data_IF_282143577251
#
_entry.id   IF_282143577251
#
_cell.length_a   1.000
_cell.length_b   1.000
_cell.length_c   1.000
_cell.angle_alpha   90.00
_cell.angle_beta   90.00
_cell.angle_gamma   90.00
#
_symmetry.space_group_name_H-M   'P 1'
#
loop_
_entity.id
_entity.type
_entity.pdbx_description
1 polymer ?
#
# COMPACT_ATOMS: atom_id res chain seq x y z
N UNK A 1 2.96 -21.71 0.64
CA UNK A 1 3.41 -22.48 -0.44
C UNK A 1 4.17 -21.04 -1.47
N UNK A 2 5.39 -21.78 -2.47
CA UNK A 2 6.21 -20.93 -3.08
C UNK A 2 5.55 -20.02 -3.94
N UNK A 3 6.09 -18.55 -4.19
CA UNK A 3 5.60 -18.22 -5.64
C UNK A 3 5.91 -18.86 -6.84
N UNK A 4 4.83 -17.91 -7.65
CA UNK A 4 5.23 -18.63 -9.24
C UNK A 4 5.32 -17.27 -10.19
N UNK A 5 6.76 -17.86 -11.53
CA UNK A 5 6.75 -17.03 -11.77
C UNK A 5 6.69 -17.76 -13.17
N UNK A 6 5.93 -16.97 -14.07
CA UNK A 6 5.53 -18.05 -15.12
C UNK A 6 6.07 -17.21 -16.80
N UNK A 7 6.75 -17.83 -17.17
CA UNK A 7 8.00 -17.28 -18.64
C UNK A 7 7.10 -17.57 -19.57
N UNK A 8 6.96 -16.95 -20.53
CA UNK A 8 6.49 -17.07 -22.00
C UNK A 8 7.39 -17.64 -22.85
N UNK A 9 7.35 -18.52 -23.56
CA UNK A 9 7.52 -19.41 -24.54
C UNK A 9 7.37 -19.35 -25.80
N UNK A 10 6.61 -18.15 -26.06
CA UNK A 10 5.94 -18.07 -27.17
C UNK A 10 5.02 -18.89 -27.41
N UNK A 11 4.38 -19.44 -28.91
CA UNK A 11 3.28 -19.92 -29.22
C UNK A 11 3.28 -21.49 -29.62
N UNK A 12 2.38 -21.97 -29.43
CA UNK A 12 2.55 -23.90 -29.85
C UNK A 12 1.96 -23.84 -31.10
N UNK A 13 1.93 -25.29 -32.02
CA UNK A 13 1.56 -24.93 -33.29
C UNK A 13 -0.07 -24.40 -33.62
N UNK A 14 -0.63 -24.49 -32.70
CA UNK A 14 -1.73 -23.75 -33.08
C UNK A 14 -2.26 -22.30 -32.39
N UNK A 15 -1.38 -21.63 -32.28
CA UNK A 15 -0.78 -20.09 -31.78
C UNK A 15 -1.59 -19.82 -30.42
N UNK A 16 -1.67 -20.75 -29.52
CA UNK A 16 -1.54 -20.49 -28.09
C UNK A 16 -0.37 -20.27 -27.56
N UNK A 17 -0.47 -19.29 -26.29
CA UNK A 17 0.70 -18.47 -25.56
C UNK A 17 0.58 -19.91 -24.47
N UNK A 18 1.90 -20.35 -24.95
CA UNK A 18 3.08 -21.26 -23.73
C UNK A 18 3.67 -20.82 -22.66
N UNK A 19 3.57 -20.94 -21.35
CA UNK A 19 4.31 -20.47 -20.38
C UNK A 19 4.69 -22.02 -19.84
N UNK A 20 5.71 -21.65 -19.15
CA UNK A 20 6.48 -22.28 -18.23
C UNK A 20 6.58 -21.90 -16.98
N UNK A 21 6.31 -22.56 -15.91
CA UNK A 21 6.53 -22.36 -14.26
C UNK A 21 8.36 -22.18 -14.04
N UNK A 22 8.85 -21.34 -13.60
CA UNK A 22 9.96 -20.89 -13.37
C UNK A 22 10.75 -20.05 -12.32
N UNK A 23 9.76 -19.59 -11.32
CA UNK A 23 10.26 -18.80 -10.20
C UNK A 23 11.57 -19.82 -9.31
N UNK A 24 11.69 -21.17 -9.64
CA UNK A 24 13.13 -21.30 -8.50
C UNK A 24 14.50 -21.48 -9.42
N UNK A 25 14.37 -21.01 -10.84
CA UNK A 25 14.97 -21.11 -11.64
C UNK A 25 15.77 -19.81 -11.44
N UNK A 26 14.68 -18.96 -11.35
CA UNK A 26 14.80 -17.34 -11.64
C UNK A 26 15.18 -16.92 -10.32
N UNK A 27 15.14 -17.37 -9.08
CA UNK A 27 15.26 -16.61 -7.34
C UNK A 27 14.55 -15.98 -6.80
N UNK A 28 12.83 -16.40 -7.97
CA UNK A 28 11.84 -15.97 -7.11
C UNK A 28 11.06 -16.66 -6.25
N UNK A 29 11.07 -17.55 -6.09
CA UNK A 29 10.04 -18.89 -5.41
C UNK A 29 10.13 -18.56 -3.61
N UNK A 30 9.63 -17.36 -3.57
CA UNK A 30 9.46 -17.03 -2.34
C UNK A 30 8.51 -17.72 -1.64
N UNK A 31 8.61 -18.50 -0.10
CA UNK A 31 7.96 -19.02 0.66
C UNK A 31 6.65 -17.93 1.65
N UNK A 32 7.39 -16.69 1.78
CA UNK A 32 5.75 -15.85 2.51
C UNK A 32 5.18 -15.27 1.88
N UNK A 33 3.76 -14.90 2.74
CA UNK A 33 2.50 -14.30 2.40
C UNK A 33 2.80 -12.93 1.68
N UNK A 34 2.84 -13.31 -0.06
CA UNK A 34 3.09 -12.07 -0.78
C UNK A 34 2.00 -11.61 -1.20
N UNK A 35 1.22 -10.27 -1.29
CA UNK A 35 0.50 -9.47 -1.40
C UNK A 35 0.57 -9.00 -3.06
N UNK A 36 1.46 -8.47 -3.29
CA UNK A 36 1.73 -7.58 -4.75
C UNK A 36 3.49 -7.78 -5.02
N UNK A 37 3.75 -8.10 -6.22
CA UNK A 37 5.06 -7.26 -6.81
C UNK A 37 4.77 -6.20 -8.07
N UNK A 38 6.01 -5.74 -7.59
CA UNK A 38 6.26 -4.60 -8.98
C UNK A 38 7.28 -4.83 -9.23
N UNK A 39 7.80 -4.54 -10.37
CA UNK A 39 8.94 -4.57 -11.26
C UNK A 39 9.07 -3.21 -11.62
N UNK A 40 10.65 -3.22 -12.13
CA UNK A 40 11.07 -1.45 -12.35
C UNK A 40 12.90 -1.63 -11.88
N UNK A 41 13.13 -0.93 -13.01
CA UNK A 41 15.24 -0.67 -12.68
C UNK A 41 14.62 0.24 -11.53
N UNK A 42 15.14 -0.10 -10.07
CA UNK A 42 15.65 0.37 -8.87
C UNK A 42 17.10 1.01 -8.99
N UNK A 43 18.14 0.61 -9.69
CA UNK A 43 19.55 1.15 -9.56
C UNK A 43 20.18 1.77 -11.07
N UNK A 44 19.42 1.36 -12.46
CA UNK A 44 19.49 2.53 -12.73
C UNK A 44 20.17 1.79 -14.30
N UNK A 45 20.71 0.54 -14.22
CA UNK A 45 20.84 -0.66 -14.95
C UNK A 45 20.64 -1.02 -16.03
N UNK A 46 19.47 -0.52 -16.37
CA UNK A 46 18.52 -0.69 -17.65
C UNK A 46 17.91 -2.16 -17.42
N UNK A 47 17.86 -2.88 -16.45
CA UNK A 47 17.23 -4.36 -16.56
C UNK A 47 16.04 -4.07 -15.36
N UNK A 48 14.91 -4.85 -15.14
CA UNK A 48 13.88 -5.03 -14.19
C UNK A 48 14.13 -5.33 -13.05
N UNK A 49 14.46 -4.95 -11.35
CA UNK A 49 14.57 -5.68 -10.44
C UNK A 49 13.05 -5.47 -9.84
N UNK A 50 12.69 -6.25 -8.40
CA UNK A 50 11.56 -7.00 -8.22
C UNK A 50 11.07 -6.41 -6.81
N UNK A 51 9.87 -5.39 -6.12
CA UNK A 51 9.70 -5.29 -4.83
C UNK A 51 8.59 -6.08 -4.91
N UNK A 52 8.50 -6.76 -3.58
CA UNK A 52 7.66 -8.18 -3.03
C UNK A 52 7.29 -7.33 -1.73
N UNK A 53 6.26 -7.34 -1.57
CA UNK A 53 5.04 -6.35 -0.80
C UNK A 53 4.98 -8.31 -0.10
N UNK A 54 4.79 -7.97 1.13
CA UNK A 54 4.47 -9.28 2.12
C UNK A 54 4.00 -9.13 3.15
N UNK A 55 2.64 -9.74 3.69
CA UNK A 55 1.71 -9.47 4.48
C UNK A 55 1.56 -10.94 5.74
N UNK A 56 2.66 -11.45 6.39
CA UNK A 56 2.64 -12.40 7.42
C UNK A 56 2.15 -12.08 9.05
N UNK A 57 0.70 -12.05 8.98
CA UNK A 57 -0.01 -12.80 10.06
C UNK A 57 0.21 -14.04 10.94
N UNK A 58 0.88 -13.82 12.15
CA UNK A 58 1.94 -14.98 13.08
C UNK A 58 1.07 -14.81 13.97
N UNK A 59 0.56 -16.00 14.86
CA UNK A 59 -0.21 -16.18 15.60
C UNK A 59 0.24 -15.53 17.22
N UNK A 60 1.63 -15.39 17.36
CA UNK A 60 2.09 -15.08 18.33
C UNK A 60 2.30 -13.43 18.43
N UNK A 61 2.34 -12.97 17.19
CA UNK A 61 2.32 -11.08 17.33
C UNK A 61 0.60 -10.72 16.90
N UNK A 62 0.13 -10.10 17.83
CA UNK A 62 -1.38 -9.29 17.03
C UNK A 62 -0.98 -8.27 16.50
N UNK A 63 -0.87 -7.68 15.14
CA UNK A 63 -0.44 -6.82 14.50
C UNK A 63 -1.17 -5.22 15.24
N UNK A 64 -2.08 -5.32 15.52
CA UNK A 64 -2.79 -4.31 16.63
C UNK A 64 -1.97 -3.80 17.74
N UNK A 65 -1.37 -5.08 18.31
CA UNK A 65 -0.62 -4.50 18.90
C UNK A 65 0.58 -3.56 19.48
N UNK A 66 0.67 -2.72 20.21
CA UNK A 66 1.88 -1.46 20.29
C UNK A 66 3.14 -2.24 20.80
N UNK A 67 4.13 -2.24 20.11
CA UNK A 67 5.30 -2.85 20.35
C UNK A 67 6.45 -2.05 19.61
N UNK A 68 7.64 -1.64 20.24
CA UNK A 68 8.47 -0.82 19.63
C UNK A 68 8.91 -1.77 17.77
N UNK A 69 9.05 -0.32 17.09
CA UNK A 69 8.79 -0.87 15.31
C UNK A 69 10.15 -1.55 15.32
N UNK A 70 10.08 -2.86 14.51
CA UNK A 70 11.66 -3.38 14.16
C UNK A 70 11.61 -2.91 12.65
N UNK A 71 13.18 -2.10 12.82
CA UNK A 71 13.55 -1.80 11.44
C UNK A 71 14.81 -2.47 10.93
N UNK A 72 15.12 -3.23 11.38
CA UNK A 72 16.07 -3.91 11.01
C UNK A 72 16.36 -5.54 10.33
N UNK A 73 14.85 -5.50 9.51
CA UNK A 73 14.33 -6.66 8.40
C UNK A 73 14.37 -7.72 9.10
N UNK A 74 14.09 -8.16 10.50
CA UNK A 74 14.15 -9.27 10.88
C UNK A 74 12.90 -9.49 11.36
N UNK A 75 11.85 -8.75 10.72
CA UNK A 75 10.40 -8.96 10.93
C UNK A 75 9.96 -9.97 9.64
N UNK A 76 9.03 -10.94 9.85
CA UNK A 76 8.80 -11.72 8.80
C UNK A 76 7.88 -11.05 7.64
N UNK A 77 6.79 -10.14 7.63
CA UNK A 77 6.18 -9.31 6.93
C UNK A 77 6.91 -8.01 6.43
N UNK A 78 8.50 -7.94 6.87
CA UNK A 78 8.96 -7.12 5.95
C UNK A 78 8.98 -7.35 4.46
N UNK A 79 8.49 -6.32 3.62
CA UNK A 79 8.71 -5.96 1.91
C UNK A 79 10.50 -6.58 1.46
N UNK A 80 10.35 -7.15 0.54
CA UNK A 80 11.81 -7.74 0.35
C UNK A 80 11.84 -7.04 -1.45
N UNK A 81 13.34 -6.64 -1.51
CA UNK A 81 13.84 -6.18 -3.21
C UNK A 81 14.71 -7.15 -3.16
N UNK A 82 14.49 -7.57 -4.48
CA UNK A 82 15.28 -8.48 -5.19
C UNK A 82 16.18 -7.52 -6.81
N UNK A 83 17.18 -7.81 -6.67
CA UNK A 83 17.68 -7.42 -7.66
C UNK A 83 18.51 -8.56 -8.60
N UNK A 84 17.86 -7.76 -10.12
CA UNK A 84 18.04 -8.50 -11.39
C UNK A 84 19.43 -8.61 -11.85
N UNK A 85 20.13 -9.76 -11.55
CA UNK A 85 21.75 -10.22 -11.82
C UNK A 85 21.81 -11.18 -12.84
N UNK A 86 22.06 -10.51 -14.24
CA UNK A 86 22.31 -11.32 -15.51
C UNK A 86 23.54 -12.98 -15.09
N UNK A 87 22.75 -13.97 -15.16
CA UNK A 87 23.88 -14.97 -15.30
C UNK A 87 24.26 -15.94 -16.69
N UNK A 88 25.28 -15.75 -16.94
CA UNK A 88 26.31 -15.46 -18.43
C UNK A 88 26.38 -17.51 -18.49
N UNK A 89 26.31 -18.18 -17.23
CA UNK A 89 26.27 -19.54 -17.30
C UNK A 89 24.94 -20.06 -17.73
N UNK A 90 23.79 -19.52 -17.01
CA UNK A 90 22.35 -20.13 -17.46
C UNK A 90 21.70 -19.18 -18.56
N UNK A 91 22.12 -18.27 -18.71
CA UNK A 91 21.83 -17.24 -20.04
C UNK A 91 20.46 -17.09 -20.08
N UNK A 92 20.17 -16.24 -18.33
CA UNK A 92 18.99 -15.78 -18.32
C UNK A 92 19.11 -15.13 -16.76
N UNK A 93 18.76 -13.89 -16.44
CA UNK A 93 18.58 -13.39 -14.98
C UNK A 93 18.36 -14.12 -13.97
N UNK A 94 18.64 -14.05 -13.14
CA UNK A 94 18.87 -14.55 -11.59
C UNK A 94 18.85 -13.72 -10.47
N UNK A 95 17.35 -13.47 -9.70
CA UNK A 95 17.03 -12.68 -8.32
C UNK A 95 17.44 -12.55 -7.62
N UNK A 96 18.37 -11.50 -6.81
CA UNK A 96 19.30 -11.73 -5.23
C UNK A 96 18.12 -10.73 -4.40
N UNK A 97 18.23 -11.56 -3.29
CA UNK A 97 17.57 -10.90 -2.24
C UNK A 97 18.37 -9.98 -1.93
N UNK A 98 18.08 -8.61 -1.84
CA UNK A 98 19.15 -7.02 -1.62
C UNK A 98 18.23 -6.81 -0.91
N UNK A 99 17.24 -6.98 0.02
CA UNK A 99 16.82 -6.16 1.20
C UNK A 99 17.29 -5.20 1.98
N UNK A 100 18.16 -6.10 2.79
CA UNK A 100 19.08 -5.48 4.00
C UNK A 100 20.29 -4.38 3.28
N UNK A 101 20.78 -5.07 1.74
CA UNK A 101 21.72 -3.60 1.49
C UNK A 101 21.30 -3.02 0.97
N UNK A 102 19.92 -2.58 0.63
CA UNK A 102 19.35 -2.30 0.25
C UNK A 102 18.50 -0.83 0.95
N UNK A 103 18.89 -1.23 2.52
CA UNK A 103 17.69 -0.48 3.56
C UNK A 103 16.52 -0.59 3.67
N UNK A 104 15.76 -1.50 3.32
CA UNK A 104 14.35 -1.47 2.57
C UNK A 104 14.11 -2.88 3.89
N UNK A 105 14.23 -2.38 5.23
CA UNK A 105 13.99 -3.10 6.48
C UNK A 105 13.11 -3.05 7.31
N UNK A 106 12.07 -1.89 7.31
CA UNK A 106 11.13 -1.48 8.10
C UNK A 106 10.40 -2.51 8.06
N UNK A 107 9.53 -3.05 8.89
CA UNK A 107 8.80 -4.05 9.48
C UNK A 107 6.84 -3.20 8.48
N UNK A 108 6.15 -3.95 8.06
CA UNK A 108 4.95 -3.56 7.50
C UNK A 108 3.94 -4.90 7.65
N UNK A 109 3.03 -4.67 7.09
CA UNK A 109 2.02 -5.31 6.60
C UNK A 109 0.95 -5.19 5.29
N UNK A 110 2.19 -5.09 4.49
CA UNK A 110 1.79 -4.68 3.21
C UNK A 110 0.75 -5.20 2.58
N UNK A 111 0.21 -4.40 1.86
CA UNK A 111 -1.46 -4.99 0.58
C UNK A 111 -0.97 -3.94 -0.57
N UNK A 112 -0.06 -2.91 -0.67
CA UNK A 112 -0.03 -3.03 -1.76
C UNK A 112 1.39 -1.81 -2.45
N UNK A 113 1.41 -1.94 -3.64
CA UNK A 113 2.83 -0.98 -3.63
C UNK A 113 2.96 -0.14 -5.14
N UNK A 114 3.37 1.24 -4.91
CA UNK A 114 3.69 2.46 -6.32
C UNK A 114 5.03 2.66 -6.08
N UNK A 115 5.41 2.36 -7.68
CA UNK A 115 6.58 2.59 -8.06
C UNK A 115 6.77 4.26 -8.92
N UNK A 116 7.11 4.67 -8.46
CA UNK A 116 7.31 6.29 -9.03
C UNK A 116 8.23 7.04 -8.71
N UNK A 117 9.34 7.98 -9.22
CA UNK A 117 9.75 9.39 -8.78
C UNK A 117 9.09 10.31 -8.35
N UNK A 118 8.89 10.20 -7.00
CA UNK A 118 7.76 11.47 -6.16
C UNK A 118 8.23 12.28 -5.43
N UNK A 119 10.06 12.65 -6.18
CA UNK A 119 10.29 13.79 -5.66
C UNK A 119 11.45 14.22 -6.84
N UNK A 120 11.00 14.01 -8.12
CA UNK A 120 11.60 14.05 -9.51
C UNK A 120 13.03 14.02 -9.95
N UNK A 121 13.62 13.62 -9.12
CA UNK A 121 15.05 13.39 -9.41
C UNK A 121 15.59 12.71 -10.30
N UNK A 122 14.74 11.98 -10.92
CA UNK A 122 14.74 10.85 -12.25
C UNK A 122 15.21 9.40 -11.55
N UNK A 123 14.97 8.95 -10.11
CA UNK A 123 15.39 7.77 -9.65
C UNK A 123 13.81 7.29 -9.06
N UNK A 124 13.58 5.81 -8.68
CA UNK A 124 12.08 5.62 -9.07
C UNK A 124 12.46 5.41 -7.43
N UNK A 125 11.45 5.66 -6.60
CA UNK A 125 10.56 5.77 -5.57
C UNK A 125 10.17 4.39 -5.42
N UNK A 126 9.94 4.04 -3.82
CA UNK A 126 8.86 2.57 -3.64
C UNK A 126 7.55 3.49 -2.25
N UNK A 127 6.57 3.56 -2.47
CA UNK A 127 5.13 3.41 -1.73
C UNK A 127 5.35 2.83 -1.63
N UNK A 128 4.57 2.26 0.20
CA UNK A 128 3.99 0.87 0.03
C UNK A 128 3.06 1.25 1.39
N UNK A 129 1.85 0.64 1.44
CA UNK A 129 0.50 0.84 2.21
C UNK A 129 0.81 -0.55 2.81
N UNK A 130 0.22 0.06 4.20
CA UNK A 130 0.50 -1.39 5.42
C UNK A 130 -1.17 -0.62 6.05
N UNK A 131 -1.43 -2.34 6.79
CA UNK A 131 -3.03 -2.23 7.42
C UNK A 131 -2.11 -2.15 8.74
N UNK A 132 -2.64 -2.15 10.26
CA UNK A 132 -2.42 -2.32 11.32
C UNK A 132 -2.18 -0.90 11.51
N UNK A 133 -0.77 -1.71 12.62
CA UNK A 133 -0.27 -0.54 13.45
C UNK A 133 1.11 -0.03 12.71
N UNK A 134 1.25 -0.77 11.42
CA UNK A 134 2.44 -0.19 10.60
C UNK A 134 2.16 0.93 9.88
N UNK A 135 2.65 2.01 9.62
CA UNK A 135 2.61 3.23 8.96
C UNK A 135 3.19 2.48 7.32
N UNK A 136 2.47 3.50 7.07
CA UNK A 136 3.12 3.19 5.48
C UNK A 136 4.31 3.87 5.23
N UNK A 137 5.27 3.12 4.20
CA UNK A 137 6.66 3.33 3.99
C UNK A 137 6.81 3.74 2.67
N UNK A 138 7.79 5.20 2.51
CA UNK A 138 8.07 5.87 1.70
C UNK A 138 9.62 5.75 1.16
N UNK A 139 10.41 4.73 0.44
CA UNK A 139 11.01 4.40 0.33
C UNK A 139 12.00 5.53 -0.85
N UNK A 140 12.87 6.23 -0.24
CA UNK A 140 13.36 7.29 -1.65
C UNK A 140 14.59 6.64 -1.68
N UNK A 141 15.14 7.10 -3.17
CA UNK A 141 16.10 6.13 -3.39
C UNK A 141 16.96 7.13 -3.59
N UNK A 142 18.31 6.44 -2.86
CA UNK A 142 19.69 7.50 -2.33
C UNK A 142 20.88 7.34 -3.86
N UNK A 143 20.14 6.95 -5.01
CA UNK A 143 20.99 6.84 -6.14
C UNK A 143 22.35 6.05 -6.15
N UNK A 144 22.85 5.19 -4.71
CA UNK A 144 23.56 4.11 -4.61
C UNK A 144 23.44 2.45 -4.63
N UNK A 145 22.54 2.43 -4.98
CA UNK A 145 21.56 1.24 -4.39
C UNK A 145 20.74 0.71 -3.14
N UNK A 146 20.53 1.76 -2.85
CA UNK A 146 20.05 1.95 -1.08
C UNK A 146 18.73 2.94 -0.86
N UNK A 147 17.94 2.95 -0.15
CA UNK A 147 16.61 3.52 0.11
C UNK A 147 16.86 4.30 1.83
N UNK A 148 16.47 5.20 1.76
CA UNK A 148 15.91 5.98 2.97
C UNK A 148 14.23 5.77 3.29
N UNK A 149 13.56 5.17 4.24
CA UNK A 149 12.42 5.67 4.75
C UNK A 149 11.81 7.08 4.94
N UNK A 150 11.28 7.99 3.97
CA UNK A 150 11.12 9.55 4.07
C UNK A 150 9.84 9.58 4.53
N UNK A 151 8.72 8.16 4.83
CA UNK A 151 7.71 8.92 4.87
C UNK A 151 7.19 9.75 6.36
N UNK A 152 7.78 10.06 7.02
CA UNK A 152 7.94 11.02 8.38
C UNK A 152 7.86 12.56 7.77
N UNK A 153 8.88 12.43 6.83
CA UNK A 153 9.71 13.67 6.45
C UNK A 153 8.64 14.28 5.46
N UNK A 154 7.96 13.55 4.74
CA UNK A 154 6.95 13.99 3.43
C UNK A 154 5.52 14.01 4.08
N UNK A 155 4.67 12.99 4.64
CA UNK A 155 3.84 13.05 5.15
C UNK A 155 3.80 13.59 6.34
N UNK A 156 2.58 14.10 7.33
CA UNK A 156 2.21 14.67 8.17
C UNK A 156 1.54 13.26 8.83
N UNK A 157 1.45 12.19 8.16
CA UNK A 157 0.47 11.29 9.25
C UNK A 157 0.15 10.50 7.68
N UNK A 158 -0.28 8.87 8.25
CA UNK A 158 -0.14 7.86 6.80
C UNK A 158 -1.48 7.44 7.11
N UNK A 159 -2.14 6.54 6.39
CA UNK A 159 -3.72 5.77 6.54
C UNK A 159 -3.27 4.86 7.79
N UNK A 160 -4.56 4.31 8.81
CA UNK A 160 -4.64 3.21 9.60
C UNK A 160 -4.28 1.98 8.82
N UNK A 161 -5.42 1.88 8.68
CA UNK A 161 -5.23 0.36 7.47
C UNK A 161 -5.47 0.77 5.82
N UNK A 162 -3.98 1.05 5.34
CA UNK A 162 -3.77 1.17 4.25
C UNK A 162 -4.37 0.12 2.75
N UNK A 163 -4.78 0.54 1.83
CA UNK A 163 -5.41 -0.68 0.98
C UNK A 163 -4.70 -0.30 -0.10
N UNK A 164 -5.34 0.17 -1.17
CA UNK A 164 -4.43 0.49 -2.40
C UNK A 164 -4.68 2.04 -2.53
N UNK A 165 -3.20 2.22 -3.27
CA UNK A 165 -2.94 3.57 -3.69
C UNK A 165 -3.02 3.72 -5.22
N UNK A 166 -2.24 4.83 -5.73
CA UNK A 166 -2.03 5.31 -6.87
C UNK A 166 -1.27 6.88 -6.31
N UNK A 167 -0.17 7.08 -7.12
CA UNK A 167 1.00 8.11 -7.47
C UNK A 167 0.60 9.07 -8.94
N UNK A 168 0.14 9.96 -8.81
CA UNK A 168 -0.55 10.56 -9.87
C UNK A 168 -0.50 12.32 -9.47
N UNK A 169 -0.46 13.36 -10.99
CA UNK A 169 -0.41 14.40 -10.92
C UNK A 169 -1.60 15.03 -10.94
N UNK A 170 -2.53 15.07 -9.59
CA UNK A 170 -3.84 15.41 -9.96
C UNK A 170 -4.94 16.36 -9.91
N UNK A 171 -3.93 17.73 -10.21
CA UNK A 171 -4.23 18.85 -10.23
C UNK A 171 -3.17 19.78 -11.51
N UNK A 172 -2.64 18.86 -12.20
CA UNK A 172 -1.78 18.90 -13.40
C UNK A 172 -0.52 20.06 -13.28
N UNK A 173 0.05 19.87 -11.81
CA UNK A 173 1.39 20.99 -11.67
C UNK A 173 2.68 20.50 -12.05
N UNK A 174 2.29 19.03 -12.24
CA UNK A 174 3.44 18.42 -12.83
C UNK A 174 4.34 17.73 -11.52
N UNK A 175 3.63 17.98 -10.00
CA UNK A 175 4.29 17.05 -9.91
C UNK A 175 3.02 15.65 -8.89
N UNK A 176 4.12 14.97 -8.17
CA UNK A 176 3.54 13.84 -8.20
C UNK A 176 2.63 13.92 -6.36
N UNK A 177 0.99 13.80 -6.59
CA UNK A 177 0.58 13.52 -5.52
C UNK A 177 0.35 11.84 -5.34
N UNK A 178 -0.04 11.85 -4.01
CA UNK A 178 -0.76 10.53 -3.35
C UNK A 178 -2.06 9.88 -2.82
N UNK A 179 -2.84 9.29 -3.37
CA UNK A 179 -3.87 8.99 -3.03
C UNK A 179 -3.94 7.57 -2.25
N UNK A 180 -4.34 7.43 -1.67
CA UNK A 180 -4.72 6.47 -0.28
C UNK A 180 -6.11 5.66 0.30
N UNK A 181 -5.98 4.81 -0.05
CA UNK A 181 -7.85 4.07 -0.01
C UNK A 181 -7.92 3.67 2.04
N UNK A 182 -8.53 3.41 2.48
CA UNK A 182 -8.69 3.04 3.70
C UNK A 182 -10.35 2.56 4.19
N UNK A 183 -10.65 2.36 5.24
CA UNK A 183 -11.94 1.70 5.31
C UNK A 183 -12.49 2.57 6.33
N UNK A 184 -13.15 3.72 5.84
CA UNK A 184 -13.92 4.60 6.53
C UNK A 184 -15.52 4.80 5.92
N UNK A 185 -16.51 4.63 6.27
CA UNK A 185 -17.81 4.82 5.68
C UNK A 185 -17.88 6.34 5.83
N UNK A 186 -18.91 6.86 4.91
CA UNK A 186 -19.51 7.78 4.75
C UNK A 186 -20.53 8.32 5.94
N UNK A 187 -21.47 7.25 6.05
CA UNK A 187 -22.85 6.53 6.24
C UNK A 187 -22.38 6.64 7.99
N UNK A 188 -23.02 7.70 8.11
CA UNK A 188 -22.77 7.87 9.99
C UNK A 188 -23.38 6.50 10.81
N UNK A 189 -24.32 6.01 9.96
CA UNK A 189 -24.23 4.65 11.63
C UNK A 189 -23.72 3.53 10.70
N UNK A 190 -23.07 3.59 9.68
CA UNK A 190 -22.25 2.56 9.38
C UNK A 190 -20.86 2.81 10.25
N UNK A 191 -20.71 3.83 10.09
CA UNK A 191 -19.47 4.31 10.40
C UNK A 191 -19.30 3.84 11.91
N UNK A 192 -20.41 3.74 12.48
CA UNK A 192 -20.21 3.43 14.57
C UNK A 192 -20.19 2.22 14.70
N UNK A 193 -20.97 1.53 13.51
CA UNK A 193 -21.30 0.35 13.78
C UNK A 193 -19.84 -0.67 13.44
N UNK A 194 -19.10 0.27 12.59
CA UNK A 194 -17.58 -1.04 12.37
C UNK A 194 -16.96 -1.03 13.52
N UNK A 195 -15.71 -1.64 13.55
CA UNK A 195 -14.82 -1.64 14.11
C UNK A 195 -13.57 -0.93 13.58
N UNK A 196 -13.02 -0.45 14.79
CA UNK A 196 -11.61 0.42 14.03
C UNK A 196 -12.47 1.82 14.16
N UNK A 197 -11.58 3.02 14.03
CA UNK A 197 -11.72 4.36 14.71
C UNK A 197 -10.37 5.12 15.50
N UNK A 198 -10.44 6.36 14.98
CA UNK A 198 -9.42 7.36 15.39
C UNK A 198 -9.44 7.03 16.97
N UNK A 199 -8.22 6.68 17.90
CA UNK A 199 -8.46 6.48 19.31
C UNK A 199 -7.57 7.38 19.32
N UNK A 200 -7.61 7.71 20.50
CA UNK A 200 -6.37 9.04 21.57
C UNK A 200 -4.88 8.00 21.99
N UNK A 201 -6.01 6.50 22.39
CA UNK A 201 -4.64 5.46 22.60
C UNK A 201 -3.92 5.48 21.26
N UNK A 202 -4.07 5.21 20.29
CA UNK A 202 -3.72 5.02 19.08
C UNK A 202 -2.53 6.44 18.70
N UNK A 203 -2.99 7.86 18.45
CA UNK A 203 -2.68 8.36 18.72
C UNK A 203 -1.28 8.89 19.74
N UNK A 204 -1.69 8.52 21.12
CA UNK A 204 -0.46 8.45 22.08
C UNK A 204 0.24 7.35 21.85
N UNK A 205 0.33 6.62 21.83
CA UNK A 205 1.31 5.18 20.86
C UNK A 205 2.07 5.19 20.02
N UNK A 206 1.61 6.03 19.00
CA UNK A 206 2.15 6.01 18.09
C UNK A 206 3.85 6.61 17.89
N UNK A 207 3.87 7.68 19.00
CA UNK A 207 4.90 8.71 19.58
C UNK A 207 5.72 7.43 20.04
N UNK A 208 5.24 6.82 21.44
CA UNK A 208 5.78 6.30 22.15
C UNK A 208 6.68 4.99 21.48
N UNK A 209 6.02 4.34 20.42
CA UNK A 209 6.63 3.03 19.71
C UNK A 209 7.16 3.19 18.86
N UNK A 210 7.45 4.57 18.11
CA UNK A 210 8.38 5.02 17.20
C UNK A 210 7.32 4.75 15.82
N UNK A 211 5.69 4.45 15.78
CA UNK A 211 5.58 4.70 14.44
C UNK A 211 5.08 6.32 14.46
N UNK A 212 4.01 6.26 12.69
CA UNK A 212 4.12 7.60 12.73
C UNK A 212 2.30 7.69 13.06
N UNK A 213 1.81 8.91 13.13
CA UNK A 213 0.20 9.15 13.24
C UNK A 213 -0.14 8.71 12.20
N UNK A 214 -1.53 8.09 12.42
CA UNK A 214 -2.41 7.43 11.50
C UNK A 214 -3.85 7.85 11.17
N UNK A 215 -4.39 7.96 11.11
CA UNK A 215 -5.93 7.99 10.72
C UNK A 215 -6.80 7.47 9.80
N UNK A 216 -7.99 6.54 10.61
CA UNK A 216 -8.81 5.80 9.58
C UNK A 216 -9.64 6.56 8.84
N UNK A 217 -9.16 6.80 7.41
CA UNK A 217 -9.60 7.83 6.22
C UNK A 217 -8.97 7.61 5.38
N UNK A 218 -9.49 7.68 4.12
CA UNK A 218 -8.24 8.23 2.61
C UNK A 218 -7.78 9.10 2.67
N UNK A 219 -6.44 9.71 2.13
CA UNK A 219 -5.29 10.21 1.94
C UNK A 219 -5.41 11.17 0.27
N UNK A 220 -5.43 12.44 0.55
CA UNK A 220 -5.02 12.69 -0.84
C UNK A 220 -4.08 13.84 -0.15
N UNK A 221 -2.73 13.04 -0.72
CA UNK A 221 -1.30 13.35 0.10
C UNK A 221 -1.50 14.05 -1.24
N UNK A 222 -1.28 16.09 -1.41
CA UNK A 222 -1.06 16.79 -2.36
C UNK A 222 0.74 17.17 -2.03
N UNK A 223 1.29 17.26 -3.30
CA UNK A 223 2.42 17.78 -3.33
C UNK A 223 2.70 19.07 -3.43
N UNK A 224 2.87 19.77 -2.44
CA UNK A 224 3.49 21.30 -2.67
C UNK A 224 4.90 21.75 -3.26
N UNK A 225 5.44 20.82 -3.96
CA UNK A 225 6.65 20.84 -4.26
C UNK A 225 8.00 20.76 -3.16
N UNK A 226 9.33 21.15 -3.72
CA UNK A 226 10.39 21.24 -2.63
C UNK A 226 10.09 22.15 -1.47
N UNK A 227 10.40 22.12 -0.32
CA UNK A 227 10.75 23.46 0.83
C UNK A 227 12.19 23.92 0.38
N UNK A 228 12.11 25.09 0.64
CA UNK A 228 13.04 26.07 0.51
C UNK A 228 13.45 26.41 2.00
N UNK A 229 14.81 25.93 2.19
CA UNK A 229 15.38 26.33 3.18
C UNK A 229 16.34 27.88 4.01
N UNK A 230 16.09 28.08 4.71
CA UNK A 230 16.38 29.85 5.39
C UNK A 230 17.94 30.01 4.68
N UNK A 231 18.64 29.31 3.78
CA UNK A 231 19.93 29.58 3.11
C UNK A 231 19.92 29.21 1.81
N UNK A 232 18.38 29.55 1.29
CA UNK A 232 17.95 29.10 0.04
C UNK A 232 18.21 27.15 -0.78
N UNK A 233 18.85 26.66 -0.18
CA UNK A 233 18.92 24.99 -0.23
C UNK A 233 17.26 24.70 -0.45
N UNK A 234 17.72 24.14 -1.98
CA UNK A 234 15.92 22.62 -1.50
C UNK A 234 16.46 21.60 -0.84
N UNK A 235 15.36 21.52 -0.35
CA UNK A 235 14.79 20.09 0.86
C UNK A 235 13.51 19.34 0.09
N UNK A 236 13.35 18.05 0.78
CA UNK A 236 12.49 17.01 0.59
C UNK A 236 11.21 17.81 0.11
N UNK A 237 10.39 17.48 -0.46
CA UNK A 237 9.26 17.54 -1.21
C UNK A 237 8.39 17.76 0.47
N UNK A 238 7.22 18.82 0.63
CA UNK A 238 5.94 19.11 1.58
C UNK A 238 4.78 18.47 1.06
N UNK A 239 4.11 17.64 1.28
CA UNK A 239 2.69 17.20 1.25
C UNK A 239 1.29 17.59 2.05
N UNK A 240 0.61 17.82 2.03
CA UNK A 240 -0.61 18.59 2.49
C UNK A 240 -1.80 17.11 2.27
N UNK A 241 -2.47 16.70 2.82
CA UNK A 241 -3.71 15.81 3.07
C UNK A 241 -4.86 16.88 2.85
N UNK A 242 -5.20 16.60 1.74
CA UNK A 242 -6.29 17.37 1.36
C UNK A 242 -8.14 16.02 1.14
N UNK A 243 -7.56 15.24 1.56
CA UNK A 243 -8.88 14.26 1.77
C UNK A 243 -10.28 14.84 1.74
N UNK A 244 -10.30 15.60 2.78
CA UNK A 244 -11.30 15.99 3.44
C UNK A 244 -11.96 17.60 2.67
N UNK A 245 -10.96 18.10 1.64
CA UNK A 245 -11.32 19.11 1.31
C UNK A 245 -11.60 18.41 -0.50
N UNK A 246 -11.22 17.75 -0.80
CA UNK A 246 -11.79 17.11 -1.81
C UNK A 246 -12.68 16.04 -1.86
N UNK A 247 -13.18 15.92 -0.51
CA UNK A 247 -14.68 15.11 -0.28
C UNK A 247 -14.32 13.73 -0.47
N UNK A 248 -13.11 12.85 -0.64
CA UNK A 248 -13.28 11.81 -1.15
C UNK A 248 -12.61 10.84 0.36
N UNK A 249 -12.39 11.51 1.52
CA UNK A 249 -12.07 11.31 2.43
C UNK A 249 -12.60 9.78 3.41
N UNK A 250 -14.02 9.28 2.79
CA UNK A 250 -14.87 9.01 3.33
C UNK A 250 -15.50 7.53 2.12
N UNK A 251 -15.47 6.60 2.03
CA UNK A 251 -15.88 5.76 0.94
C UNK A 251 -16.29 4.41 1.36
N UNK A 252 -16.46 4.35 2.64
CA UNK A 252 -16.72 2.62 2.76
C UNK A 252 -15.34 2.17 3.16
N UNK A 253 -15.51 0.48 2.50
CA UNK A 253 -14.57 -0.38 2.63
C UNK A 253 -13.94 -0.76 1.07
N UNK A 254 -13.24 0.41 1.16
CA UNK A 254 -12.16 0.94 0.06
C UNK A 254 -10.92 -0.52 -0.62
N UNK A 255 -11.01 -0.51 -1.81
CA UNK A 255 -9.50 -1.41 -2.31
C UNK A 255 -8.83 -0.96 -3.25
N UNK A 256 -9.51 -0.10 -4.18
CA UNK A 256 -8.31 0.27 -5.06
C UNK A 256 -8.99 1.33 -5.69
N UNK A 257 -8.25 2.86 -5.67
CA UNK A 257 -8.30 3.67 -6.18
C UNK A 257 -7.66 3.58 -7.83
N UNK A 258 -8.93 4.23 -8.77
CA UNK A 258 -8.66 3.99 -10.45
C UNK A 258 -8.39 5.51 -10.49
N UNK A 259 -7.24 6.40 -11.07
CA UNK A 259 -7.09 7.69 -11.23
C UNK A 259 -6.86 7.66 -12.66
N UNK A 260 -7.77 8.41 -13.36
CA UNK A 260 -7.70 8.62 -15.08
C UNK A 260 -8.56 9.85 -15.82
N UNK A 261 -8.16 10.11 -16.60
CA UNK A 261 -9.90 11.43 -16.98
C UNK A 261 -10.14 10.44 -17.80
N UNK A 262 -11.63 10.63 -17.00
CA UNK A 262 -12.80 9.48 -17.69
C UNK A 262 -13.53 10.47 -18.85
N UNK A 263 -14.07 11.83 -18.83
CA UNK A 263 -14.21 12.09 -19.25
C UNK A 263 -13.90 13.31 -20.33
N UNK A 264 -12.45 12.96 -20.36
CA UNK A 264 -11.49 13.79 -21.46
C UNK A 264 -11.48 15.38 -21.20
N UNK A 265 -11.61 15.65 -20.30
CA UNK A 265 -11.29 17.15 -19.88
C UNK A 265 -9.75 17.75 -19.59
N UNK A 266 -8.89 16.87 -19.55
CA UNK A 266 -7.74 16.93 -19.18
C UNK A 266 -7.47 17.06 -17.31
N UNK A 267 -8.44 16.76 -16.77
CA UNK A 267 -8.25 16.26 -15.67
C UNK A 267 -8.40 14.87 -14.92
N UNK A 268 -8.09 14.57 -14.00
CA UNK A 268 -7.91 13.74 -13.61
C UNK A 268 -9.20 12.97 -12.59
N UNK A 269 -10.10 11.84 -12.79
CA UNK A 269 -11.12 11.94 -12.30
C UNK A 269 -10.61 10.09 -11.26
N UNK A 270 -11.37 10.32 -10.04
CA UNK A 270 -11.14 9.20 -9.33
C UNK A 270 -12.55 7.84 -9.26
N UNK A 271 -12.30 6.97 -9.73
CA UNK A 271 -13.17 5.41 -9.15
C UNK A 271 -12.69 4.69 -8.14
N UNK A 272 -13.59 4.75 -7.28
CA UNK A 272 -13.21 3.94 -6.20
C UNK A 272 -13.52 2.65 -5.81
N UNK A 273 -13.08 1.04 -6.10
CA UNK A 273 -13.63 0.02 -6.01
C UNK A 273 -14.15 -0.14 -4.59
N UNK A 274 -15.33 -0.30 -3.94
CA UNK A 274 -15.66 -1.26 -3.02
C UNK A 274 -16.02 -3.14 -2.89
N UNK A 275 -15.97 -3.86 -2.13
CA UNK A 275 -16.00 -4.98 -1.89
C UNK A 275 -15.83 -5.85 -0.65
N UNK A 276 -17.21 -5.81 -0.31
CA UNK A 276 -17.37 -6.66 0.96
C UNK A 276 -19.02 -7.09 1.26
N UNK A 277 -19.04 -8.18 0.64
CA UNK A 277 -20.73 -8.49 0.87
C UNK A 277 -21.17 -9.37 2.41
N UNK A 278 -20.42 -9.38 3.05
CA UNK A 278 -20.60 -9.66 4.55
C UNK A 278 -19.63 -8.91 5.71
N UNK A 279 -20.26 -8.42 6.32
CA UNK A 279 -19.72 -7.12 7.66
C UNK A 279 -19.13 -7.87 8.28
N UNK A 280 -18.40 -8.28 8.57
CA UNK A 280 -17.29 -9.06 9.60
C UNK A 280 -17.27 -7.92 10.97
N UNK A 281 -17.30 -7.11 10.85
CA UNK A 281 -16.90 -5.45 11.29
C UNK A 281 -17.88 -4.90 12.41
N UNK A 282 -18.80 -5.72 11.98
CA UNK A 282 -20.07 -4.88 12.56
C UNK A 282 -20.44 -5.39 13.92
N UNK A 283 -20.49 -4.41 14.67
CA UNK A 283 -19.85 -4.60 16.54
C UNK A 283 -21.05 -5.40 16.43
N UNK A 284 -22.08 -5.57 16.63
CA UNK A 284 -23.35 -6.26 16.88
C UNK A 284 -22.86 -8.10 16.72
N UNK A 285 -22.38 -8.51 15.35
CA UNK A 285 -21.73 -9.26 14.92
C UNK A 285 -20.71 -9.81 15.94
N UNK A 286 -20.01 -9.00 15.63
CA UNK A 286 -18.49 -8.88 16.64
C UNK A 286 -18.88 -9.17 18.12
N UNK A 287 -19.41 -8.87 18.74
CA UNK A 287 -20.30 -9.45 20.15
C UNK A 287 -20.97 -10.56 20.52
N UNK A 288 -21.39 -10.33 19.18
CA UNK A 288 -21.94 -11.97 18.93
C UNK A 288 -21.13 -13.34 18.96
N UNK A 289 -20.00 -12.88 18.31
CA UNK A 289 -18.94 -13.93 17.91
C UNK A 289 -18.38 -13.99 19.51
N UNK A 290 -17.91 -12.80 19.99
CA UNK A 290 -17.44 -13.35 21.04
C UNK A 290 -17.93 -13.92 22.02
N UNK A 291 -18.92 -13.90 22.44
CA UNK A 291 -19.90 -14.39 23.44
C UNK A 291 -20.38 -15.91 22.91
N UNK A 292 -20.52 -16.30 21.85
CA UNK A 292 -21.01 -17.61 20.98
C UNK A 292 -20.11 -18.60 21.09
N UNK A 293 -18.67 -18.10 20.65
CA UNK A 293 -17.53 -18.92 20.23
C UNK A 293 -17.46 -20.15 20.77
N UNK A 294 -17.80 -20.02 22.13
CA UNK A 294 -17.42 -21.56 22.70
C UNK A 294 -18.92 -22.79 22.62
N UNK A 295 -19.89 -22.13 21.98
CA UNK A 295 -21.45 -22.59 22.12
C UNK A 295 -21.70 -23.00 20.71
N UNK A 296 -21.29 -22.15 20.08
CA UNK A 296 -22.04 -22.30 18.58
C UNK A 296 -20.91 -22.52 17.72
N UNK A 297 -21.57 -23.82 16.71
CA UNK A 297 -21.46 -24.19 15.28
C UNK A 297 -20.76 -23.08 14.66
N UNK A 298 -19.21 -23.16 14.05
CA UNK A 298 -18.78 -22.45 12.81
C UNK A 298 -19.48 -22.07 11.76
N UNK A 299 -20.64 -23.18 11.43
CA UNK A 299 -21.36 -22.47 10.16
C UNK A 299 -22.26 -21.66 10.43
N UNK A 300 -23.36 -22.13 11.47
CA UNK A 300 -23.98 -20.60 12.63
C UNK A 300 -23.34 -19.70 12.41
N UNK A 301 -22.20 -19.50 13.11
CA UNK A 301 -21.33 -18.30 13.14
C UNK A 301 -21.28 -17.50 12.10
N UNK A 302 -20.77 -18.12 10.36
CA UNK A 302 -20.47 -17.24 9.56
C UNK A 302 -21.92 -17.38 9.22
N UNK A 303 -23.09 -17.81 9.42
CA UNK A 303 -24.32 -17.66 8.80
C UNK A 303 -24.90 -16.09 9.85
N UNK A 304 -24.75 -15.97 10.59
CA UNK A 304 -25.34 -14.50 10.98
C UNK A 304 -24.14 -13.38 10.94
N UNK A 305 -23.05 -13.68 10.03
CA UNK A 305 -22.68 -12.32 9.30
C UNK A 305 -23.58 -11.05 8.54
N UNK A 306 -23.84 -10.08 9.04
CA UNK A 306 -24.42 -9.23 8.28
C UNK A 306 -24.44 -8.88 6.77
N UNK A 307 -24.85 -8.69 6.25
CA UNK A 307 -25.42 -8.79 4.62
C UNK A 307 -24.89 -6.85 4.09
N UNK A 308 -23.91 -6.46 3.79
CA UNK A 308 -24.10 -4.95 3.45
C UNK A 308 -23.95 -5.13 2.13
N UNK A 309 -24.20 -4.24 1.56
CA UNK A 309 -24.67 -3.54 0.09
C UNK A 309 -23.72 -2.10 0.14
N UNK A 310 -22.94 -2.15 -0.03
CA UNK A 310 -21.56 -1.22 -0.44
C UNK A 310 -21.55 -0.99 -2.15
N UNK A 311 -21.76 0.41 -2.66
CA UNK A 311 -21.40 1.20 -3.32
C UNK A 311 -19.98 1.43 -3.89
N UNK A 312 -19.63 1.45 -5.31
CA UNK A 312 -18.40 2.23 -5.98
C UNK A 312 -18.50 3.39 -6.13
N UNK A 313 -17.60 4.04 -5.55
CA UNK A 313 -17.67 5.89 -5.86
C UNK A 313 -16.98 6.21 -7.30
N UNK A 314 -17.35 6.88 -7.94
CA UNK A 314 -16.92 7.86 -8.79
C UNK A 314 -16.74 8.48 -8.80
N UNK A 315 -15.97 9.86 -9.15
CA UNK A 315 -15.83 11.14 -8.67
C UNK A 315 -15.31 12.33 -9.79
N UNK A 316 -15.77 13.07 -10.17
CA UNK A 316 -15.54 14.21 -11.38
C UNK A 316 -14.36 15.03 -10.42
N UNK A 317 -13.44 15.32 -11.35
CA UNK A 317 -12.58 16.68 -10.63
C UNK A 317 -12.88 17.70 -11.07
N UNK A 318 -13.24 18.87 -10.22
CA UNK A 318 -13.96 19.72 -10.81
C UNK A 318 -13.24 21.18 -11.03
N UNK A 319 -11.58 20.74 -11.31
CA UNK A 319 -10.44 21.95 -11.57
C UNK A 319 -10.02 22.65 -10.43
N UNK A 320 -10.54 22.40 -9.14
CA UNK A 320 -10.14 22.89 -8.01
C UNK A 320 -10.20 22.17 -7.03
N UNK A 321 -9.28 21.02 -6.88
CA UNK A 321 -9.12 20.22 -5.52
C UNK A 321 -9.95 19.50 -5.06
N UNK A 322 -11.48 20.02 -5.78
CA UNK A 322 -12.76 19.24 -4.83
C UNK A 322 -12.94 18.51 -6.19
N UNK A 323 -13.97 17.56 -5.93
CA UNK A 323 -14.68 15.94 -6.38
C UNK A 323 -16.01 16.23 -6.11
N UNK A 324 -16.53 15.46 -6.78
CA UNK A 324 -18.31 15.49 -7.44
C UNK A 324 -18.66 14.32 -8.08
#
# INVERSE_FOLDING_TARGET
RENLLYINKGLDKNGIPVFKESAAEYGLNDTTHSTMASFFDYDNDGDLDMYLVVNVILPEFNPSAFRPKITNGSFPSTGRLYRNDWDSTLHHPVFKDVTKEAGVTIEGYGHGVCISDINKDGWKDIFVTNDFNSNDLLYINNHDGTFTDKSNTYFKHTSANGMGQDVIDINNDGLSDVIELDMNPEDNYRKKMMLGGNSYQLYFNSDLYGYQYQYVRNSLQLNQGPRVNNNDSIGDPIFSDIGFLSRIAQTDWSWCPLVTDFDNDGYRDIVITNGFPKDVTDHDFVSFRQNSFTVARKDYTLSQIPTVKIHNYAFRNNCNLTFT
#
